data_IF_903745415542
#
_entry.id   IF_903745415542
#
_cell.length_a   1.000
_cell.length_b   1.000
_cell.length_c   1.000
_cell.angle_alpha   90.00
_cell.angle_beta   90.00
_cell.angle_gamma   90.00
#
_symmetry.space_group_name_H-M   'P 1'
#
loop_
_entity.id
_entity.type
_entity.pdbx_description
1 polymer ?
#
# COMPACT_ATOMS: atom_id res chain seq x y z
N UNK A 1 14.50 -19.06 -10.69
CA UNK A 1 14.29 -17.38 -10.36
C UNK A 1 13.50 -17.11 -8.90
N UNK A 2 14.55 -16.23 -8.24
CA UNK A 2 14.44 -16.36 -6.50
C UNK A 2 13.78 -15.13 -6.44
N UNK A 3 12.18 -15.58 -5.73
CA UNK A 3 11.28 -14.25 -5.34
C UNK A 3 12.23 -13.60 -4.07
N UNK A 4 13.17 -12.55 -4.53
CA UNK A 4 13.45 -11.18 -3.60
C UNK A 4 12.65 -11.67 -2.28
N UNK A 5 13.38 -12.26 -0.99
CA UNK A 5 13.37 -12.36 0.41
C UNK A 5 12.85 -10.03 0.50
N UNK A 6 11.97 -9.61 -0.23
CA UNK A 6 11.21 -8.52 1.27
C UNK A 6 11.82 -9.16 2.32
N UNK A 7 11.95 -8.59 3.23
CA UNK A 7 11.79 -8.87 4.58
C UNK A 7 10.78 -8.06 5.21
N UNK A 8 9.93 -7.94 6.16
CA UNK A 8 9.06 -6.90 6.63
C UNK A 8 9.65 -5.79 6.66
N UNK A 9 11.12 -5.58 7.05
CA UNK A 9 12.22 -4.50 7.53
C UNK A 9 12.20 -3.96 5.90
N UNK A 10 12.40 -4.23 5.22
CA UNK A 10 12.58 -3.26 3.79
C UNK A 10 10.82 -3.33 3.26
N UNK A 11 10.19 -3.50 3.48
CA UNK A 11 8.55 -2.88 3.17
C UNK A 11 8.65 -2.11 4.52
N UNK A 12 9.29 -2.16 6.03
CA UNK A 12 9.21 -0.88 6.88
C UNK A 12 9.69 0.26 6.47
N UNK A 13 11.18 -0.11 5.85
CA UNK A 13 11.61 1.32 5.50
C UNK A 13 10.81 1.94 4.65
N UNK A 14 10.29 1.13 3.40
CA UNK A 14 9.69 1.70 2.09
C UNK A 14 8.50 2.46 2.59
N UNK A 15 7.57 1.90 3.28
CA UNK A 15 6.45 2.12 3.70
C UNK A 15 6.96 3.49 4.52
N UNK A 16 7.66 3.56 5.35
CA UNK A 16 8.48 4.95 6.00
C UNK A 16 8.64 5.93 5.39
N UNK A 17 9.44 5.48 3.81
CA UNK A 17 9.60 6.49 3.24
C UNK A 17 8.86 7.23 2.50
N UNK A 18 7.43 6.25 2.17
CA UNK A 18 6.01 6.58 1.76
C UNK A 18 5.04 7.30 2.44
N UNK A 19 5.40 7.36 3.70
CA UNK A 19 4.69 8.36 5.23
C UNK A 19 4.71 9.81 4.52
N UNK A 20 3.34 10.24 4.74
CA UNK A 20 2.95 11.28 3.91
C UNK A 20 2.91 11.45 2.35
N UNK A 21 3.27 10.79 1.99
CA UNK A 21 2.77 10.95 0.19
C UNK A 21 1.73 9.99 -0.01
N UNK A 22 1.36 10.36 -1.45
CA UNK A 22 0.02 9.92 -1.80
C UNK A 22 0.31 8.46 -2.12
N UNK A 23 0.02 7.36 -1.69
CA UNK A 23 0.01 6.03 -2.40
C UNK A 23 -1.84 5.56 -2.75
N UNK A 24 -0.67 4.39 -3.87
CA UNK A 24 -1.64 3.56 -4.52
C UNK A 24 -2.03 2.71 -3.85
N UNK A 25 -3.18 1.67 -3.36
CA UNK A 25 -3.26 0.89 -2.43
C UNK A 25 -4.00 -0.38 -3.27
N UNK A 26 -3.53 -1.18 -3.58
CA UNK A 26 -4.38 -2.77 -4.23
C UNK A 26 -4.39 -4.04 -3.34
N UNK A 27 -5.37 -3.92 -3.06
CA UNK A 27 -6.14 -5.30 -1.91
C UNK A 27 -6.86 -6.45 -2.34
N UNK A 28 -7.04 -7.52 -2.42
CA UNK A 28 -7.65 -8.57 -2.96
C UNK A 28 -8.70 -8.75 -1.31
N UNK A 29 -9.78 -8.44 -2.18
CA UNK A 29 -10.57 -8.36 -0.76
C UNK A 29 -11.46 -10.41 -1.21
N UNK A 30 -11.47 -10.51 -2.36
CA UNK A 30 -11.88 -11.75 -2.30
C UNK A 30 -10.96 -12.46 -4.01
N UNK A 31 -11.66 -13.41 -4.52
CA UNK A 31 -11.32 -13.96 -5.95
C UNK A 31 -11.66 -13.33 -6.93
N UNK A 32 -12.27 -12.49 -7.13
CA UNK A 32 -12.88 -11.57 -8.00
C UNK A 32 -12.90 -10.57 -7.56
N UNK A 33 -12.74 -9.19 -6.70
CA UNK A 33 -12.61 -8.25 -6.80
C UNK A 33 -11.39 -8.18 -5.83
N UNK A 34 -10.40 -7.16 -7.03
CA UNK A 34 -9.43 -6.59 -6.49
C UNK A 34 -9.57 -4.99 -6.00
N UNK A 35 -9.53 -4.37 -4.63
CA UNK A 35 -9.80 -3.08 -4.32
C UNK A 35 -9.00 -2.11 -4.50
N UNK A 36 -8.84 -1.25 -5.00
CA UNK A 36 -7.89 0.02 -5.67
C UNK A 36 -8.47 1.18 -4.81
N UNK A 37 -7.53 1.28 -3.92
CA UNK A 37 -8.04 2.60 -3.79
C UNK A 37 -6.12 3.75 -3.58
N UNK A 38 -7.03 4.92 -3.36
CA UNK A 38 -5.84 6.05 -3.41
C UNK A 38 -6.01 6.37 -1.97
N UNK A 39 -4.42 6.85 -1.33
CA UNK A 39 -4.50 7.49 0.21
C UNK A 39 -3.15 7.80 -0.26
N UNK A 40 -3.13 8.64 1.41
CA UNK A 40 -2.25 9.04 1.94
C UNK A 40 -1.62 8.33 3.45
N UNK A 41 -0.66 7.80 3.45
CA UNK A 41 -0.04 6.96 4.56
C UNK A 41 0.42 8.60 5.90
N UNK A 42 -0.90 7.81 6.66
CA UNK A 42 -0.73 8.68 7.76
C UNK A 42 0.33 8.76 8.93
N UNK A 43 0.56 7.29 9.05
CA UNK A 43 1.32 6.66 10.20
C UNK A 43 1.89 5.59 9.88
N UNK A 44 2.82 4.93 10.29
CA UNK A 44 3.83 3.77 10.12
C UNK A 44 3.95 3.63 11.76
N UNK A 45 2.88 2.07 12.05
CA UNK A 45 3.89 1.40 13.27
C UNK A 45 4.61 0.40 13.05
N UNK A 46 5.38 -0.14 14.23
CA UNK A 46 5.87 -1.13 14.22
C UNK A 46 5.38 -2.64 13.60
N UNK A 47 4.19 -3.09 13.65
CA UNK A 47 3.62 -4.27 13.07
C UNK A 47 2.93 -3.77 11.78
N UNK A 48 1.94 -2.60 11.52
CA UNK A 48 0.90 -2.13 10.71
C UNK A 48 1.33 -0.93 10.34
N UNK A 49 0.45 -0.36 9.23
CA UNK A 49 0.52 1.78 8.84
C UNK A 49 -0.71 1.58 8.44
N UNK A 50 -1.25 2.92 8.91
CA UNK A 50 -2.49 3.55 8.27
C UNK A 50 -2.48 4.25 6.80
N UNK A 51 -3.45 4.27 6.53
CA UNK A 51 -3.70 5.31 4.88
C UNK A 51 -4.65 5.68 5.21
N UNK A 52 -4.70 6.69 5.16
CA UNK A 52 -6.41 7.70 4.89
C UNK A 52 -6.34 7.96 3.14
N UNK A 53 -7.90 7.13 2.88
CA UNK A 53 -8.21 6.98 1.55
C UNK A 53 -8.94 8.39 1.70
N UNK A 54 -9.01 9.83 0.74
CA UNK A 54 -10.02 9.93 0.56
C UNK A 54 -10.15 9.81 -0.88
N UNK A 55 -11.89 9.89 -1.08
CA UNK A 55 -12.60 9.77 -2.23
C UNK A 55 -13.61 10.63 -2.69
N UNK A 56 -13.64 11.16 -3.93
CA UNK A 56 -14.48 12.48 -3.68
C UNK A 56 -16.40 12.05 -3.26
N UNK A 57 -16.48 11.05 -3.98
CA UNK A 57 -17.69 10.49 -3.34
C UNK A 57 -18.20 9.77 -1.79
N UNK A 58 -17.10 9.59 -1.09
CA UNK A 58 -17.41 9.25 0.11
C UNK A 58 -16.51 9.89 1.33
N UNK A 59 -16.77 9.66 2.22
CA UNK A 59 -15.97 10.29 3.58
C UNK A 59 -14.50 9.80 3.67
N UNK A 60 -13.70 10.05 4.27
CA UNK A 60 -12.19 9.89 4.14
C UNK A 60 -12.11 8.58 4.84
N UNK A 61 -11.92 7.44 4.67
CA UNK A 61 -11.63 6.41 5.32
C UNK A 61 -9.88 6.05 5.19
N UNK A 62 -10.09 5.49 6.90
CA UNK A 62 -8.46 5.35 7.31
C UNK A 62 -8.77 3.61 7.47
N UNK A 63 -7.61 3.23 6.61
CA UNK A 63 -7.60 1.71 6.07
C UNK A 63 -6.29 1.43 7.03
N UNK A 64 -5.96 0.48 8.29
CA UNK A 64 -4.93 0.05 8.51
C UNK A 64 -4.43 -1.39 8.21
N UNK A 65 -3.18 -1.89 7.61
CA UNK A 65 -2.90 -2.69 6.74
C UNK A 65 -1.38 -3.72 7.50
N UNK A 66 -1.04 -4.71 7.43
CA UNK A 66 -0.38 -5.14 8.30
C UNK A 66 0.92 -5.47 7.12
N UNK A 67 2.07 -5.48 7.79
CA UNK A 67 3.37 -5.54 6.85
C UNK A 67 3.13 -6.85 6.06
N UNK A 68 3.02 -7.62 7.18
CA UNK A 68 2.86 -9.33 5.83
C UNK A 68 1.58 -9.52 5.54
N UNK A 69 0.39 -8.80 5.06
CA UNK A 69 -0.50 -8.55 3.97
C UNK A 69 0.58 -8.24 2.73
N UNK A 70 1.26 -6.99 3.15
CA UNK A 70 2.20 -6.69 2.25
C UNK A 70 3.37 -7.56 1.67
N UNK A 71 3.67 -8.17 2.87
CA UNK A 71 4.59 -9.40 2.63
C UNK A 71 3.96 -10.56 1.65
N UNK A 72 3.15 -10.88 1.69
CA UNK A 72 2.32 -11.71 1.31
C UNK A 72 1.79 -11.89 -0.19
N UNK A 73 2.09 -10.11 -0.86
CA UNK A 73 1.26 -9.83 -1.48
C UNK A 73 -0.18 -9.51 -2.21
N UNK A 74 -1.07 -9.76 -0.82
CA UNK A 74 -2.46 -9.75 -0.57
C UNK A 74 -2.66 -8.03 -0.80
N UNK A 75 -1.88 -7.14 -0.65
CA UNK A 75 -2.03 -5.78 -0.39
C UNK A 75 -0.52 -5.43 -1.16
N UNK A 76 -1.06 -4.52 -2.17
CA UNK A 76 0.50 -3.49 -3.00
C UNK A 76 0.15 -2.47 -2.62
N UNK A 77 1.18 -2.15 -2.67
CA UNK A 77 1.57 0.01 -2.62
C UNK A 77 2.05 -0.12 -3.47
N UNK A 78 1.68 1.10 -4.33
CA UNK A 78 2.53 1.78 -4.79
C UNK A 78 2.68 3.49 -4.91
N UNK A 79 3.59 4.13 -4.99
CA UNK A 79 3.77 5.71 -4.95
C UNK A 79 3.15 6.11 -5.97
N UNK A 80 1.90 7.48 -6.13
CA UNK A 80 1.01 7.95 -7.28
C UNK A 80 2.50 9.14 -7.87
N UNK A 81 3.35 9.59 -7.20
CA UNK A 81 4.10 10.45 -7.67
C UNK A 81 5.63 9.84 -7.78
N UNK A 82 5.77 8.51 -8.12
CA UNK A 82 7.03 7.96 -8.69
C UNK A 82 6.61 6.86 -10.12
N UNK A 83 5.61 7.17 -10.17
CA UNK A 83 4.67 6.35 -11.51
C UNK A 83 4.44 7.17 -13.00
N UNK A 84 5.01 7.90 -13.06
CA UNK A 84 5.36 8.03 -14.88
C UNK A 84 6.21 6.50 -15.66
N UNK A 85 5.28 5.97 -15.53
CA UNK A 85 5.67 4.65 -16.45
C UNK A 85 5.87 3.50 -15.79
N UNK A 86 5.83 2.94 -14.86
CA UNK A 86 5.95 1.74 -14.06
C UNK A 86 5.00 0.89 -14.21
N UNK A 87 3.82 0.52 -15.34
CA UNK A 87 2.79 -0.05 -15.75
C UNK A 87 2.90 -0.58 -16.88
N UNK A 88 4.10 -0.80 -17.55
CA UNK A 88 4.05 -1.33 -18.88
C UNK A 88 4.24 -3.32 -18.91
N UNK A 89 3.05 -3.34 -20.10
CA UNK A 89 2.84 -5.03 -19.66
C UNK A 89 3.39 -5.74 -19.78
#
# INVERSE_FOLDING_TARGET
>A
MQKQKATIMDVKREVENYRGKRVKLEAHKSKKKLYQKEGVIEGTYPSIFTVSVKEDKRPTQRLSFSYSDVLTKSVKIALVDEVEGAFSY
#
